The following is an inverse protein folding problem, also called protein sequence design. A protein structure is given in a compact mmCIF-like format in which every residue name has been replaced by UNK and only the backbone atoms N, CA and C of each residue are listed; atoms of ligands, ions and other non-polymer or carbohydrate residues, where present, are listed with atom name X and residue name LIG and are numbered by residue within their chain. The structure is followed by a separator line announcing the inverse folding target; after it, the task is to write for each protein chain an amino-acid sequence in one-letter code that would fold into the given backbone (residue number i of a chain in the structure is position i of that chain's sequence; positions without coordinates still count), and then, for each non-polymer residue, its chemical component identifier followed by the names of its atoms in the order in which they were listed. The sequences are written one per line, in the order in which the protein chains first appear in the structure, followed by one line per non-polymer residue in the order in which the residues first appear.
data_IF_451880905973
#
_entry.id   IF_451880905973
#
_cell.length_a   1.000
_cell.length_b   1.000
_cell.length_c   1.000
_cell.angle_alpha   90.00
_cell.angle_beta   90.00
_cell.angle_gamma   90.00
#
_symmetry.space_group_name_H-M   'P 1'
#
loop_
_entity.id
_entity.type
_entity.pdbx_description
1 polymer ?
#
# COMPACT_ATOMS: atom_id res chain seq x y z
N UNK A 1 -12.84 -32.54 -39.33
CA UNK A 1 -11.23 -32.07 -39.87
C UNK A 1 -11.54 -30.68 -39.61
N UNK A 2 -11.49 -30.14 -38.09
CA UNK A 2 -11.36 -28.78 -37.71
C UNK A 2 -10.45 -28.34 -39.03
N UNK A 3 -11.15 -27.35 -39.74
CA UNK A 3 -10.01 -26.40 -40.51
C UNK A 3 -9.09 -25.44 -39.66
N UNK A 4 -8.16 -24.87 -39.44
CA UNK A 4 -7.34 -23.93 -38.84
C UNK A 4 -7.58 -22.82 -39.43
N UNK A 5 -8.80 -22.18 -39.24
CA UNK A 5 -9.29 -20.92 -39.66
C UNK A 5 -7.99 -20.32 -39.26
N UNK A 6 -7.58 -19.17 -39.61
CA UNK A 6 -7.06 -18.09 -38.84
C UNK A 6 -8.06 -17.09 -38.52
N UNK A 7 -8.19 -16.64 -37.40
CA UNK A 7 -8.99 -15.07 -37.07
C UNK A 7 -8.68 -14.19 -37.78
N UNK A 8 -9.44 -13.33 -38.40
CA UNK A 8 -9.06 -11.87 -39.10
C UNK A 8 -8.56 -10.69 -37.71
N UNK A 9 -8.02 -9.75 -38.29
CA UNK A 9 -7.55 -8.55 -37.21
C UNK A 9 -8.77 -7.98 -36.32
N UNK A 10 -10.06 -8.47 -36.61
CA UNK A 10 -11.29 -7.22 -36.04
C UNK A 10 -11.88 -8.52 -35.20
N UNK A 11 -11.46 -9.85 -35.37
CA UNK A 11 -12.13 -11.27 -34.59
C UNK A 11 -10.92 -10.99 -33.92
N UNK A 12 -9.33 -11.01 -33.56
CA UNK A 12 -8.38 -10.91 -32.87
C UNK A 12 -7.91 -10.15 -32.16
N UNK A 13 -9.00 -8.47 -32.71
CA UNK A 13 -8.23 -7.27 -31.65
C UNK A 13 -6.45 -6.58 -31.99
N UNK A 14 -6.01 -7.55 -33.03
CA UNK A 14 -4.19 -7.52 -33.19
C UNK A 14 -4.15 -6.43 -33.75
N UNK A 15 -4.89 -5.20 -33.98
CA UNK A 15 -4.20 -4.16 -35.02
C UNK A 15 -5.33 -3.73 -36.17
N UNK A 16 -5.03 -2.60 -36.91
CA UNK A 16 -6.21 -2.48 -37.81
C UNK A 16 -7.34 -3.26 -38.55
N UNK A 17 -8.45 -2.55 -38.34
CA UNK A 17 -9.71 -3.71 -38.44
C UNK A 17 -9.58 -3.56 -40.51
N UNK A 18 -8.82 -3.09 -41.30
CA UNK A 18 -8.52 -2.92 -42.31
C UNK A 18 -7.72 -3.65 -43.17
N UNK A 19 -6.50 -4.57 -42.04
CA UNK A 19 -5.57 -5.17 -42.81
C UNK A 19 -5.70 -6.17 -42.13
N UNK A 20 -4.93 -7.53 -42.85
CA UNK A 20 -4.91 -8.83 -42.70
C UNK A 20 -3.64 -9.21 -42.05
N UNK A 21 -4.19 -9.62 -40.79
CA UNK A 21 -3.08 -9.82 -39.95
C UNK A 21 -1.50 -10.86 -40.09
N UNK A 22 -1.88 -11.22 -41.34
CA UNK A 22 -0.45 -12.25 -42.34
C UNK A 22 0.13 -11.03 -43.45
N UNK A 23 -0.49 -9.69 -43.07
CA UNK A 23 0.28 -8.36 -44.42
C UNK A 23 1.19 -7.92 -43.15
N UNK A 24 0.91 -8.13 -41.95
CA UNK A 24 1.59 -7.22 -41.11
C UNK A 24 2.92 -8.45 -40.61
N UNK A 25 4.23 -8.53 -41.68
CA UNK A 25 5.70 -9.06 -42.15
C UNK A 25 6.15 -8.46 -40.72
N UNK A 26 6.88 -9.63 -40.07
CA UNK A 26 7.68 -9.01 -38.86
C UNK A 26 9.26 -8.56 -39.73
N UNK A 27 9.11 -7.65 -39.62
CA UNK A 27 10.57 -7.03 -40.20
C UNK A 27 11.49 -7.02 -38.99
N UNK A 28 12.57 -8.20 -39.43
CA UNK A 28 13.68 -8.07 -38.30
C UNK A 28 14.47 -6.82 -38.21
N UNK A 29 15.20 -6.29 -37.10
CA UNK A 29 16.31 -5.53 -36.95
C UNK A 29 17.07 -6.11 -38.43
N UNK A 30 17.68 -4.57 -39.17
CA UNK A 30 19.17 -4.95 -39.75
C UNK A 30 19.80 -5.13 -38.87
N UNK A 31 20.23 -5.38 -37.54
CA UNK A 31 21.29 -5.57 -36.70
C UNK A 31 20.42 -6.07 -35.09
N UNK A 32 21.43 -7.00 -34.63
CA UNK A 32 20.93 -7.70 -33.42
C UNK A 32 20.64 -6.61 -32.22
N UNK A 33 20.03 -6.86 -31.44
CA UNK A 33 19.65 -5.60 -30.44
C UNK A 33 20.75 -6.32 -29.04
N UNK A 34 21.64 -5.64 -28.65
CA UNK A 34 21.96 -5.98 -27.07
C UNK A 34 23.08 -6.85 -27.49
N UNK A 35 23.70 -7.13 -28.44
CA UNK A 35 25.00 -7.79 -28.58
C UNK A 35 26.17 -6.95 -28.17
N UNK A 36 26.12 -5.57 -28.12
CA UNK A 36 27.46 -5.01 -27.83
C UNK A 36 27.41 -4.35 -26.29
N UNK A 37 26.44 -4.79 -25.91
CA UNK A 37 25.95 -4.27 -24.47
C UNK A 37 26.94 -4.47 -23.44
N UNK A 38 27.32 -4.12 -22.45
CA UNK A 38 28.25 -4.54 -21.31
C UNK A 38 28.19 -5.68 -20.93
N UNK A 39 26.25 -5.84 -20.67
CA UNK A 39 25.66 -7.12 -20.02
C UNK A 39 26.28 -8.46 -20.14
N UNK A 40 26.70 -8.75 -21.58
CA UNK A 40 26.79 -9.47 -22.99
C UNK A 40 28.56 -9.83 -24.05
N UNK A 41 28.99 -8.53 -23.09
CA UNK A 41 30.50 -8.54 -23.78
C UNK A 41 31.49 -8.69 -22.64
N UNK A 42 32.59 -9.52 -23.38
CA UNK A 42 33.89 -10.15 -22.66
C UNK A 42 34.48 -8.99 -22.31
N UNK A 43 34.53 -8.17 -22.52
CA UNK A 43 34.75 -6.40 -22.14
C UNK A 43 34.03 -6.01 -20.76
N UNK A 44 32.44 -5.95 -20.97
CA UNK A 44 31.61 -5.32 -19.92
C UNK A 44 31.52 -6.32 -18.55
N UNK A 45 31.69 -7.65 -18.89
CA UNK A 45 31.99 -8.75 -17.79
C UNK A 45 33.52 -8.23 -16.79
N UNK A 46 34.68 -7.34 -17.43
CA UNK A 46 35.97 -6.81 -16.58
C UNK A 46 35.46 -5.84 -15.93
N UNK A 47 34.76 -5.07 -16.65
CA UNK A 47 34.70 -3.41 -16.24
C UNK A 47 33.32 -3.24 -15.49
N UNK A 48 33.00 -4.37 -15.39
CA UNK A 48 31.39 -3.82 -14.67
C UNK A 48 30.09 -3.06 -15.25
N UNK A 49 29.31 -3.41 -14.93
CA UNK A 49 27.88 -2.18 -15.28
C UNK A 49 27.75 -1.59 -13.75
N UNK A 50 27.58 0.40 -13.73
CA UNK A 50 27.10 0.43 -12.45
C UNK A 50 25.76 0.54 -12.19
N UNK A 51 25.28 0.53 -11.45
CA UNK A 51 23.42 0.79 -10.21
C UNK A 51 23.17 1.73 -11.57
N UNK A 52 23.90 2.89 -11.85
CA UNK A 52 23.46 4.11 -12.21
C UNK A 52 22.98 4.16 -13.79
N UNK A 53 24.12 3.41 -14.07
CA UNK A 53 24.10 2.64 -16.02
C UNK A 53 22.84 1.83 -16.15
N UNK A 54 21.98 0.67 -15.38
CA UNK A 54 21.38 -0.50 -15.39
C UNK A 54 20.12 0.31 -15.07
N UNK A 55 20.06 1.84 -14.37
CA UNK A 55 18.88 2.02 -13.83
C UNK A 55 18.62 3.43 -15.22
N UNK A 56 19.56 3.86 -16.02
CA UNK A 56 19.02 3.96 -17.65
C UNK A 56 18.55 3.40 -18.33
N UNK A 57 18.89 2.10 -18.35
CA UNK A 57 18.07 1.50 -19.55
C UNK A 57 16.76 0.99 -18.65
N UNK A 58 16.27 0.58 -17.57
CA UNK A 58 15.02 0.27 -17.01
C UNK A 58 13.82 1.53 -17.29
N UNK A 59 12.96 1.43 -17.63
CA UNK A 59 11.61 2.22 -18.01
C UNK A 59 10.82 2.37 -16.35
N UNK A 60 10.87 3.58 -16.22
CA UNK A 60 10.02 3.60 -14.91
C UNK A 60 8.67 2.81 -14.84
N UNK A 61 8.13 2.48 -13.53
CA UNK A 61 6.94 1.68 -13.82
C UNK A 61 6.01 3.60 -13.58
N UNK A 62 4.86 2.79 -14.40
CA UNK A 62 3.78 4.11 -14.40
C UNK A 62 2.81 3.74 -13.48
N UNK A 63 3.19 4.59 -12.22
CA UNK A 63 1.96 4.51 -11.29
C UNK A 63 0.70 5.06 -11.27
N UNK A 64 -0.74 4.69 -11.11
CA UNK A 64 -1.58 5.01 -11.60
C UNK A 64 -1.93 6.19 -10.82
N UNK A 65 -2.34 7.42 -11.53
CA UNK A 65 -2.83 8.82 -10.47
C UNK A 65 -3.57 8.37 -9.20
N UNK A 66 -2.91 9.17 -8.55
CA UNK A 66 -3.04 8.55 -7.15
C UNK A 66 -4.26 9.89 -6.79
N UNK A 67 -5.42 9.14 -6.30
CA UNK A 67 -6.76 9.97 -5.74
C UNK A 67 -6.30 10.97 -4.97
N UNK A 68 -6.07 12.20 -4.58
CA UNK A 68 -5.33 12.34 -3.29
C UNK A 68 -6.70 13.22 -2.68
N UNK A 69 -8.28 12.72 -3.05
CA UNK A 69 -9.26 12.46 -2.11
C UNK A 69 -10.01 11.06 -1.85
N UNK A 70 -9.19 10.43 -1.77
CA UNK A 70 -9.18 8.47 -1.65
C UNK A 70 -8.44 8.52 -0.12
N UNK A 71 -9.03 7.75 0.58
CA UNK A 71 -8.58 7.22 1.74
C UNK A 71 -7.31 6.24 1.30
N UNK A 72 -6.16 6.36 2.30
CA UNK A 72 -5.12 5.27 1.45
C UNK A 72 -5.41 3.62 1.71
N UNK A 73 -5.13 2.58 1.02
CA UNK A 73 -5.39 0.97 0.89
C UNK A 73 -3.83 0.04 1.23
N UNK A 74 -4.79 -0.78 2.14
CA UNK A 74 -3.34 -1.87 2.29
C UNK A 74 -3.49 -2.89 0.71
N UNK A 75 -2.24 -2.68 -0.05
CA UNK A 75 -1.59 -3.36 -0.85
C UNK A 75 -0.55 -4.74 -0.12
N UNK A 76 -0.76 -5.42 -0.68
CA UNK A 76 0.53 -6.61 -0.82
C UNK A 76 1.91 -6.52 -0.85
N UNK A 77 2.52 -6.51 -0.12
CA UNK A 77 4.12 -6.74 -0.16
C UNK A 77 4.70 -7.64 -1.53
N UNK A 78 3.94 -8.80 -1.81
CA UNK A 78 4.09 -9.98 -2.56
C UNK A 78 3.02 -9.86 -3.40
N UNK A 79 3.14 -9.64 -4.82
CA UNK A 79 2.21 -9.91 -5.95
C UNK A 79 3.19 -11.46 -6.57
N UNK A 80 2.18 -12.48 -6.64
CA UNK A 80 2.55 -13.50 -7.56
C UNK A 80 2.48 -13.68 -8.89
N UNK A 81 3.31 -14.16 -9.90
CA UNK A 81 4.37 -14.07 -11.23
C UNK A 81 2.28 -13.61 -11.82
N UNK A 82 0.95 -14.00 -11.14
CA UNK A 82 -0.27 -13.56 -12.71
C UNK A 82 -0.45 -12.51 -11.85
N UNK A 83 -0.05 -11.56 -11.17
CA UNK A 83 -0.16 -10.14 -10.40
C UNK A 83 -1.32 -10.03 -9.33
N UNK A 84 -1.51 -11.38 -8.87
CA UNK A 84 -2.47 -11.61 -7.73
C UNK A 84 -1.95 -11.44 -6.28
N UNK A 85 -2.21 -11.35 -5.40
CA UNK A 85 -2.29 -10.86 -3.90
C UNK A 85 -1.68 -12.43 -3.33
N UNK A 86 -0.15 -12.46 -2.64
CA UNK A 86 0.41 -13.84 -1.97
C UNK A 86 -0.53 -13.56 -0.60
N UNK A 87 -0.90 -15.19 -0.29
CA UNK A 87 -1.98 -15.52 0.84
C UNK A 87 -1.18 -15.10 2.31
N UNK A 88 0.29 -14.85 2.22
CA UNK A 88 1.17 -14.51 3.13
C UNK A 88 0.33 -13.55 4.58
N UNK A 89 -0.53 -12.59 3.72
CA UNK A 89 -0.56 -11.64 4.47
C UNK A 89 -0.41 -10.32 4.81
N UNK A 90 0.93 -10.37 4.30
CA UNK A 90 2.01 -8.94 4.51
C UNK A 90 1.42 -8.27 3.50
N UNK A 91 1.16 -6.70 4.31
CA UNK A 91 0.53 -5.95 2.92
C UNK A 91 1.53 -4.41 4.22
N UNK A 92 1.53 -3.41 3.06
CA UNK A 92 1.79 -2.24 3.31
C UNK A 92 0.82 -1.18 2.87
N UNK A 93 0.61 0.00 3.77
CA UNK A 93 -0.54 1.01 3.76
C UNK A 93 0.32 1.88 2.65
N UNK A 94 -0.47 2.36 1.48
CA UNK A 94 -0.01 3.10 0.08
C UNK A 94 -1.63 3.91 0.13
N UNK A 95 -1.05 5.66 0.13
CA UNK A 95 -1.79 6.44 -0.12
C UNK A 95 -2.02 7.67 0.73
N UNK A 96 -2.86 8.10 1.58
CA UNK A 96 -2.75 9.66 2.50
C UNK A 96 -2.99 8.91 3.91
N UNK A 97 -2.13 8.67 4.17
CA UNK A 97 -2.47 8.53 5.60
C UNK A 97 -2.71 9.54 6.61
N UNK A 98 -3.56 9.44 7.21
CA UNK A 98 -5.10 10.54 8.00
C UNK A 98 -3.74 11.23 9.10
N UNK A 99 -2.46 11.39 8.87
CA UNK A 99 -1.41 12.22 10.04
C UNK A 99 -1.57 11.61 11.17
N UNK A 100 -2.27 10.52 11.67
CA UNK A 100 -1.75 9.14 12.62
C UNK A 100 -2.51 7.38 12.81
N UNK A 101 -2.75 7.64 11.69
CA UNK A 101 -4.31 6.75 11.64
C UNK A 101 -3.83 5.74 10.37
N UNK A 102 -4.35 4.69 10.32
CA UNK A 102 -4.27 3.57 9.52
C UNK A 102 -5.54 3.70 8.29
N UNK A 103 -4.86 3.17 7.24
CA UNK A 103 -5.74 3.35 6.21
C UNK A 103 -6.93 2.96 5.83
N UNK A 104 -7.50 2.30 7.01
CA UNK A 104 -8.91 1.65 7.40
C UNK A 104 -9.69 2.70 8.10
N UNK A 105 -8.93 3.44 9.32
CA UNK A 105 -9.64 4.27 9.84
C UNK A 105 -9.74 5.79 9.33
N UNK A 106 -8.90 6.25 8.31
CA UNK A 106 -9.53 7.28 7.44
C UNK A 106 -10.46 6.62 6.58
N UNK A 107 -10.42 6.27 5.93
CA UNK A 107 -11.82 5.39 5.11
C UNK A 107 -12.86 5.26 5.86
N UNK A 108 -13.06 5.28 7.43
CA UNK A 108 -14.32 5.50 7.69
C UNK A 108 -14.34 6.77 7.90
N UNK A 109 -13.74 7.73 8.03
CA UNK A 109 -13.95 9.20 7.92
C UNK A 109 -14.33 9.90 6.84
N UNK A 110 -14.23 9.38 5.93
CA UNK A 110 -14.84 9.29 4.38
C UNK A 110 -16.25 10.10 4.52
N UNK A 111 -16.45 10.43 4.79
CA UNK A 111 -17.54 10.96 4.87
C UNK A 111 -18.25 12.52 4.39
N UNK A 112 -19.50 12.17 3.23
CA UNK A 112 -19.67 13.17 2.37
C UNK A 112 -20.46 13.79 3.33
N UNK A 113 -20.74 14.18 4.70
CA UNK A 113 -21.40 15.13 6.20
C UNK A 113 -19.80 15.44 6.60
N UNK A 114 -19.86 16.10 6.91
CA UNK A 114 -18.56 16.95 7.29
C UNK A 114 -18.75 17.11 8.90
N UNK A 115 -17.77 16.07 9.53
CA UNK A 115 -17.80 15.94 10.78
C UNK A 115 -18.16 17.43 11.86
N UNK A 116 -18.86 17.86 12.15
CA UNK A 116 -19.31 18.75 12.67
C UNK A 116 -18.16 18.72 14.10
N UNK A 117 -17.32 19.15 14.33
CA UNK A 117 -16.50 18.61 15.82
C UNK A 117 -17.39 19.34 16.66
N UNK A 118 -17.70 18.14 18.01
CA UNK A 118 -18.22 18.88 19.31
C UNK A 118 -17.22 20.01 19.64
N UNK A 119 -17.80 21.23 19.60
CA UNK A 119 -17.00 22.23 20.48
C UNK A 119 -17.30 22.37 22.05
N UNK A 120 -16.67 21.97 22.46
CA UNK A 120 -16.31 21.88 23.93
C UNK A 120 -17.45 21.43 24.61
N UNK A 121 -17.88 20.36 25.01
CA UNK A 121 -18.79 20.28 26.47
C UNK A 121 -17.48 19.52 27.02
N UNK A 122 -16.27 19.99 27.41
CA UNK A 122 -15.41 19.50 28.45
C UNK A 122 -16.11 18.52 29.63
N UNK A 123 -15.65 17.50 30.09
CA UNK A 123 -16.38 16.99 31.23
C UNK A 123 -15.93 17.52 32.27
N UNK A 124 -15.18 18.49 32.38
CA UNK A 124 -14.52 18.88 33.35
C UNK A 124 -15.60 20.02 33.99
N UNK A 125 -16.50 20.44 33.22
CA UNK A 125 -17.74 21.51 33.36
C UNK A 125 -18.75 20.69 33.90
N UNK A 126 -18.65 19.36 33.84
CA UNK A 126 -20.02 18.48 33.93
C UNK A 126 -20.06 18.43 35.42
N UNK A 127 -21.60 19.00 36.32
CA UNK A 127 -21.67 19.32 38.02
C UNK A 127 -21.32 17.22 38.17
N UNK A 128 -21.70 16.20 37.38
CA UNK A 128 -21.67 15.29 37.85
C UNK A 128 -20.02 15.04 37.86
N UNK A 129 -19.41 14.93 36.97
CA UNK A 129 -17.81 14.19 36.48
C UNK A 129 -16.77 15.46 37.77
N UNK A 130 -17.71 16.25 37.48
CA UNK A 130 -16.96 17.60 39.37
C UNK A 130 -17.21 16.69 40.65
N UNK A 131 -18.55 16.61 40.83
CA UNK A 131 -18.88 15.61 42.13
C UNK A 131 -18.60 14.24 41.64
N UNK A 132 -17.59 13.43 41.41
CA UNK A 132 -17.20 12.08 41.19
C UNK A 132 -15.66 12.65 41.54
N UNK A 133 -14.98 13.56 41.22
CA UNK A 133 -14.07 14.41 41.21
C UNK A 133 -13.36 14.57 42.43
N UNK A 134 -14.71 15.26 42.95
CA UNK A 134 -14.92 15.33 44.51
C UNK A 134 -14.19 14.84 45.51
N UNK A 135 -15.59 13.45 45.08
CA UNK A 135 -15.40 12.40 46.10
C UNK A 135 -14.12 11.67 46.12
N UNK A 136 -13.40 11.16 44.57
CA UNK A 136 -12.43 10.76 44.54
C UNK A 136 -11.67 10.93 45.62
N UNK A 137 -11.33 12.78 45.47
CA UNK A 137 -9.89 13.45 46.32
C UNK A 137 -10.05 13.14 47.58
N UNK A 138 -11.26 12.36 48.30
CA UNK A 138 -11.68 11.86 49.39
C UNK A 138 -10.57 10.54 49.84
N UNK A 139 -10.57 10.17 48.81
CA UNK A 139 -9.53 8.55 49.66
C UNK A 139 -8.61 8.19 48.28
N UNK A 140 -7.40 9.12 48.47
CA UNK A 140 -6.71 8.64 47.57
C UNK A 140 -5.45 7.83 47.75
N UNK A 141 -5.77 6.24 49.00
CA UNK A 141 -5.48 5.53 48.80
C UNK A 141 -5.97 4.30 48.15
N UNK A 142 -7.43 4.62 47.66
CA UNK A 142 -8.29 3.63 46.98
C UNK A 142 -8.14 4.10 45.54
N UNK A 143 -8.18 5.00 45.40
CA UNK A 143 -7.98 5.38 43.75
C UNK A 143 -5.94 4.99 43.60
N UNK A 144 -5.27 5.29 44.29
CA UNK A 144 -3.71 4.39 44.03
C UNK A 144 -4.02 3.01 44.08
N UNK A 145 -4.58 2.09 44.98
CA UNK A 145 -4.80 0.89 44.88
C UNK A 145 -5.52 0.66 43.40
N UNK A 146 -6.54 1.40 43.06
CA UNK A 146 -7.21 0.53 41.92
C UNK A 146 -6.30 0.65 40.94
N UNK A 147 -5.62 2.17 40.74
CA UNK A 147 -4.68 2.44 39.37
C UNK A 147 -3.55 1.31 39.70
N UNK A 148 -2.80 0.79 40.62
CA UNK A 148 -1.95 -0.18 40.83
C UNK A 148 -2.89 -1.76 40.54
N UNK A 149 -4.17 -1.74 40.62
CA UNK A 149 -4.92 -2.76 40.02
C UNK A 149 -4.73 -2.92 38.70
N UNK A 150 -5.16 -1.82 38.13
CA UNK A 150 -4.98 -1.58 36.41
C UNK A 150 -3.86 -1.90 36.07
N UNK A 151 -2.88 -1.83 36.67
CA UNK A 151 -1.84 -1.76 36.04
C UNK A 151 -0.71 -2.96 36.35
N UNK A 152 -1.39 -3.82 36.59
CA UNK A 152 -1.34 -5.42 37.17
C UNK A 152 -2.14 -6.11 36.51
N UNK A 153 -3.57 -5.97 36.14
CA UNK A 153 -4.29 -6.57 35.08
C UNK A 153 -4.02 -6.12 33.20
N UNK A 154 -3.17 -4.93 32.87
CA UNK A 154 -2.92 -4.50 32.05
C UNK A 154 -1.09 -5.58 31.84
N UNK A 155 -1.69 -6.41 30.72
CA UNK A 155 -0.13 -7.31 30.17
C UNK A 155 0.83 -6.90 29.91
N UNK A 156 1.12 -5.40 29.36
CA UNK A 156 2.09 -4.41 29.04
C UNK A 156 2.85 -4.38 29.91
N UNK A 157 2.52 -3.57 30.92
CA UNK A 157 3.46 -3.03 32.52
C UNK A 157 3.06 -3.66 33.69
N UNK A 158 2.69 -5.36 33.48
CA UNK A 158 3.08 -5.77 34.41
C UNK A 158 4.39 -6.20 34.92
N UNK A 159 5.04 -6.93 35.91
CA UNK A 159 6.22 -7.14 36.62
C UNK A 159 7.16 -8.10 35.80
N UNK A 160 6.44 -8.67 34.43
CA UNK A 160 7.01 -9.96 33.58
C UNK A 160 6.64 -8.92 32.33
N UNK A 161 6.81 -7.79 32.32
CA UNK A 161 6.79 -7.19 30.87
C UNK A 161 8.44 -7.05 30.20
N UNK A 162 9.65 -7.57 30.85
CA UNK A 162 10.61 -7.82 30.11
C UNK A 162 10.97 -9.04 30.73
N UNK A 163 10.19 -10.05 29.57
CA UNK A 163 11.24 -11.39 29.26
C UNK A 163 10.98 -11.69 27.81
#
# INVERSE_FOLDING_TARGET
MASALQLDTDEALTGPSDSDPLDSGYVPPDRPYGVDDNAVTANGEREGESLDERLRQETPDVEPGLDESRSGRLVDDNVGADGEATVDGAGHEVGIDGGAASSEEAAMHDVDNGIEPVVDETPAEDPGVTASLEADLGDPEEAAADAALDASDDPDFGPDADR
#
